data_IF_945301110785
#
_entry.id   IF_945301110785
#
_cell.length_a   1.000
_cell.length_b   1.000
_cell.length_c   1.000
_cell.angle_alpha   90.00
_cell.angle_beta   90.00
_cell.angle_gamma   90.00
#
_symmetry.space_group_name_H-M   'P 1'
#
loop_
_entity.id
_entity.type
_entity.pdbx_description
1 polymer ?
#
# COMPACT_ATOMS: atom_id res chain seq x y z
N UNK A 1 -8.04 9.77 -2.93
CA UNK A 1 -8.81 8.91 -4.01
C UNK A 1 -9.68 7.76 -3.25
N UNK A 2 -11.08 7.72 -3.63
CA UNK A 2 -12.12 7.14 -3.13
C UNK A 2 -11.88 5.75 -3.46
N UNK A 3 -12.27 4.39 -2.82
CA UNK A 3 -12.31 3.28 -2.85
C UNK A 3 -13.58 2.63 -3.60
N UNK A 4 -13.50 1.61 -4.51
CA UNK A 4 -14.81 1.39 -5.09
C UNK A 4 -15.19 0.85 -3.96
N UNK A 5 -16.38 0.17 -4.05
CA UNK A 5 -17.58 -0.38 -2.71
C UNK A 5 -17.45 -1.74 -2.72
N UNK A 6 -17.03 -2.42 -4.13
CA UNK A 6 -17.17 -3.87 -3.79
C UNK A 6 -15.34 -4.66 -3.47
N UNK A 7 -15.08 -3.64 -2.91
CA UNK A 7 -13.05 -4.03 -2.87
C UNK A 7 -13.53 -5.02 -1.69
N UNK A 8 -12.40 -6.33 -1.63
CA UNK A 8 -12.62 -7.15 -1.24
C UNK A 8 -11.19 -7.06 0.27
N UNK A 9 -11.11 -6.16 0.73
CA UNK A 9 -9.74 -5.85 1.42
C UNK A 9 -9.45 -6.71 2.44
N UNK A 10 -10.27 -7.46 3.12
CA UNK A 10 -9.77 -8.69 4.11
C UNK A 10 -9.53 -9.58 3.12
N UNK A 11 -9.70 -10.21 1.89
CA UNK A 11 -8.65 -10.96 1.11
C UNK A 11 -7.52 -10.20 0.95
N UNK A 12 -7.28 -9.32 0.59
CA UNK A 12 -6.30 -7.85 0.70
C UNK A 12 -4.93 -8.41 1.97
N UNK A 13 -5.71 -7.83 2.55
CA UNK A 13 -4.99 -8.00 4.37
C UNK A 13 -4.75 -9.79 4.58
N UNK A 14 -5.14 -10.79 4.20
CA UNK A 14 -4.65 -12.17 4.23
C UNK A 14 -3.45 -12.34 3.21
N UNK A 15 -3.66 -11.58 2.07
CA UNK A 15 -2.70 -12.09 1.05
C UNK A 15 -1.45 -10.99 1.43
N UNK A 16 -1.42 -9.81 1.80
CA UNK A 16 -0.34 -8.70 2.48
C UNK A 16 0.03 -9.15 3.63
N UNK A 17 0.10 -10.48 4.32
CA UNK A 17 1.06 -10.86 5.23
C UNK A 17 2.33 -10.71 5.34
N UNK A 18 2.89 -10.22 6.58
CA UNK A 18 3.96 -9.49 6.79
C UNK A 18 4.28 -8.38 6.23
N UNK A 19 3.98 -7.93 5.46
CA UNK A 19 3.59 -6.15 4.78
C UNK A 19 3.98 -5.33 6.20
N UNK A 20 4.77 -4.91 6.17
CA UNK A 20 4.84 -3.53 6.85
C UNK A 20 3.94 -2.46 6.31
N UNK A 21 3.66 -1.43 7.54
CA UNK A 21 2.97 -0.17 7.30
C UNK A 21 3.48 0.53 5.95
N UNK A 22 4.84 0.94 6.04
CA UNK A 22 5.55 1.14 5.07
C UNK A 22 5.15 0.72 3.36
N UNK A 23 5.28 -1.17 3.27
CA UNK A 23 5.15 -1.93 2.22
C UNK A 23 3.59 -1.27 1.68
N UNK A 24 2.75 -1.48 3.07
CA UNK A 24 1.09 -1.15 2.26
C UNK A 24 1.24 0.15 2.06
N UNK A 25 1.91 1.10 2.40
CA UNK A 25 1.76 2.73 2.23
C UNK A 25 2.20 2.82 0.55
N UNK A 26 3.36 2.45 0.37
CA UNK A 26 3.81 2.03 -1.72
C UNK A 26 2.55 1.11 -2.31
N UNK A 27 2.69 -0.22 -1.85
CA UNK A 27 1.57 -0.61 -2.60
C UNK A 27 0.18 -0.18 -3.03
N UNK A 28 -0.40 0.66 -1.73
CA UNK A 28 -1.51 1.62 -2.03
C UNK A 28 -1.22 2.86 -3.28
N UNK A 29 -0.16 3.22 -2.98
CA UNK A 29 0.36 4.01 -3.82
C UNK A 29 0.29 3.81 -5.35
N UNK A 30 1.42 2.98 -5.52
CA UNK A 30 1.11 2.09 -7.04
C UNK A 30 -0.39 2.01 -7.71
N UNK A 31 -1.25 1.28 -6.61
CA UNK A 31 -2.73 1.47 -6.99
C UNK A 31 -3.29 2.68 -7.41
N UNK A 32 -3.49 3.27 -6.88
CA UNK A 32 -3.52 4.94 -6.98
C UNK A 32 -2.90 5.40 -7.92
N UNK A 33 -1.83 5.48 -8.38
CA UNK A 33 -1.37 5.36 -9.69
C UNK A 33 -1.97 4.87 -10.78
N UNK A 34 -2.05 3.53 -10.85
CA UNK A 34 -2.55 2.79 -11.91
C UNK A 34 -3.83 3.52 -12.42
N UNK A 35 -4.70 3.82 -11.22
CA UNK A 35 -6.50 4.31 -11.14
C UNK A 35 -6.11 5.73 -11.88
N UNK A 36 -5.23 6.03 -11.48
CA UNK A 36 -5.01 7.40 -12.32
C UNK A 36 -4.87 7.46 -13.56
N UNK A 37 -3.92 6.72 -14.26
CA UNK A 37 -3.63 6.31 -15.32
C UNK A 37 -4.63 5.34 -16.35
N UNK A 38 -5.45 5.14 -15.62
CA UNK A 38 -6.73 4.54 -16.32
C UNK A 38 -7.70 5.54 -16.68
N UNK A 39 -7.72 6.37 -15.39
CA UNK A 39 -8.79 7.47 -15.37
C UNK A 39 -8.47 8.77 -16.80
N UNK A 40 -6.97 8.75 -16.95
CA UNK A 40 -6.38 9.79 -18.20
C UNK A 40 -6.41 9.13 -19.35
N UNK A 41 -6.42 8.01 -19.34
CA UNK A 41 -6.26 6.83 -20.73
C UNK A 41 -8.12 7.08 -21.37
N UNK A 42 -9.16 6.70 -20.47
CA UNK A 42 -10.33 6.71 -20.43
C UNK A 42 -11.06 8.38 -21.07
N UNK A 43 -10.32 9.45 -20.31
CA UNK A 43 -10.53 11.15 -20.80
C UNK A 43 -9.81 11.34 -22.37
N UNK A 44 -8.89 10.53 -22.57
CA UNK A 44 -8.21 11.09 -23.67
C UNK A 44 -8.78 10.08 -24.87
N UNK A 45 -9.63 8.68 -24.71
CA UNK A 45 -10.44 8.23 -25.45
C UNK A 45 -11.66 8.76 -25.44
N UNK A 46 -11.91 8.95 -24.50
CA UNK A 46 -13.48 10.21 -25.20
C UNK A 46 -13.35 11.14 -25.65
N UNK A 47 -12.23 12.22 -25.56
CA UNK A 47 -11.85 12.81 -26.25
C UNK A 47 -11.93 12.52 -27.50
N UNK A 48 -11.23 12.13 -27.66
CA UNK A 48 -11.08 11.42 -29.62
C UNK A 48 -12.35 11.25 -30.01
N UNK A 49 -13.13 9.84 -29.18
CA UNK A 49 -14.61 9.85 -30.03
C UNK A 49 -15.25 11.18 -30.00
N UNK A 50 -15.12 12.00 -28.70
CA UNK A 50 -16.28 13.32 -29.24
C UNK A 50 -15.45 14.44 -30.46
N UNK A 51 -14.15 13.99 -30.90
CA UNK A 51 -13.39 15.06 -31.85
C UNK A 51 -13.58 13.93 -33.25
N UNK A 52 -14.38 13.37 -33.37
CA UNK A 52 -14.88 12.41 -34.94
C UNK A 52 -16.21 12.54 -35.17
N UNK A 53 -16.75 13.32 -34.61
CA UNK A 53 -18.38 13.70 -34.94
C UNK A 53 -18.15 14.85 -36.13
N UNK A 54 -17.88 15.21 -36.73
CA UNK A 54 -18.06 16.29 -37.73
C UNK A 54 -18.96 15.70 -38.73
N UNK A 55 -20.32 15.54 -38.69
CA UNK A 55 -21.49 15.78 -39.66
C UNK A 55 -22.78 16.03 -39.08
N UNK A 56 -23.52 16.94 -39.41
CA UNK A 56 -23.97 17.54 -38.98
C UNK A 56 -25.78 17.01 -38.96
N UNK A 57 -26.41 18.09 -38.20
CA UNK A 57 -28.01 17.82 -38.31
C UNK A 57 -28.22 16.81 -36.94
N UNK A 58 -28.98 16.87 -35.90
CA UNK A 58 -30.00 15.88 -35.46
C UNK A 58 -30.52 16.26 -34.19
N UNK A 59 -31.77 17.04 -33.71
CA UNK A 59 -32.44 17.61 -32.79
C UNK A 59 -32.82 16.26 -31.71
N UNK A 60 -32.75 17.08 -30.55
CA UNK A 60 -33.71 16.96 -29.43
C UNK A 60 -34.40 15.12 -28.74
N UNK A 61 -33.71 14.87 -27.52
CA UNK A 61 -34.63 13.81 -26.67
C UNK A 61 -33.62 13.25 -25.78
N UNK A 62 -34.16 13.56 -24.45
CA UNK A 62 -33.53 12.91 -23.49
C UNK A 62 -32.73 13.31 -21.65
N UNK A 63 -33.89 13.86 -21.40
CA UNK A 63 -33.86 14.71 -19.88
C UNK A 63 -32.94 13.64 -18.94
N UNK A 64 -31.90 14.20 -19.09
CA UNK A 64 -30.65 13.55 -18.09
C UNK A 64 -29.58 14.58 -18.02
N UNK A 65 -29.32 15.16 -17.26
CA UNK A 65 -27.96 16.08 -17.10
C UNK A 65 -26.75 15.54 -17.19
N UNK A 66 -25.68 15.56 -18.27
CA UNK A 66 -24.89 14.84 -18.66
C UNK A 66 -24.16 14.91 -17.00
N UNK A 67 -23.98 13.60 -16.19
CA UNK A 67 -23.57 13.61 -15.61
C UNK A 67 -21.97 14.54 -15.41
N UNK A 68 -21.89 15.42 -14.44
CA UNK A 68 -20.55 16.85 -14.56
C UNK A 68 -19.10 16.20 -15.19
N UNK A 69 -18.60 16.25 -16.40
CA UNK A 69 -17.63 15.38 -16.96
C UNK A 69 -16.32 15.68 -15.50
N UNK A 70 -16.18 16.40 -14.33
CA UNK A 70 -15.36 16.40 -13.49
C UNK A 70 -15.21 14.56 -12.38
N UNK A 71 -17.11 14.74 -12.76
CA UNK A 71 -17.21 13.54 -11.82
C UNK A 71 -16.78 11.57 -12.57
N UNK A 72 -17.04 11.78 -13.75
CA UNK A 72 -16.48 10.93 -14.86
C UNK A 72 -15.21 10.40 -14.49
N UNK A 73 -14.23 11.76 -14.41
CA UNK A 73 -12.95 11.37 -14.89
C UNK A 73 -12.30 11.36 -13.37
N UNK A 74 -12.71 11.52 -12.03
CA UNK A 74 -12.54 11.38 -11.08
C UNK A 74 -11.76 9.47 -10.91
N UNK A 75 -10.26 9.52 -10.45
CA UNK A 75 -9.74 8.31 -10.59
C UNK A 75 -10.84 7.43 -9.38
N UNK A 76 -10.95 5.94 -9.28
CA UNK A 76 -11.49 5.44 -8.64
C UNK A 76 -10.40 4.16 -8.28
N UNK A 77 -10.10 3.93 -7.01
CA UNK A 77 -9.27 2.62 -6.71
C UNK A 77 -10.28 1.19 -6.95
N UNK A 78 -9.41 0.39 -7.89
CA UNK A 78 -11.16 -0.47 -8.45
C UNK A 78 -9.93 -1.76 -7.63
N UNK A 79 -10.53 -3.19 -7.18
CA UNK A 79 -9.79 -4.47 -6.92
C UNK A 79 -9.02 -4.88 -7.63
N UNK A 80 -8.88 -5.06 -9.26
CA UNK A 80 -7.92 -5.03 -10.05
C UNK A 80 -6.21 -3.93 -9.46
N UNK A 81 -6.51 -3.19 -9.63
CA UNK A 81 -5.16 -2.22 -9.33
C UNK A 81 -4.46 -2.54 -7.94
N UNK A 82 -5.53 -2.83 -7.52
CA UNK A 82 -4.91 -3.77 -5.55
C UNK A 82 -4.18 -4.88 -6.13
N UNK A 83 -4.64 -5.67 -6.74
CA UNK A 83 -4.13 -7.44 -7.09
C UNK A 83 -3.08 -6.65 -7.98
N UNK A 84 -3.13 -6.04 -9.00
CA UNK A 84 -1.95 -5.66 -10.08
C UNK A 84 -0.56 -5.17 -8.61
N UNK A 85 -1.18 -4.32 -8.30
CA UNK A 85 -0.10 -4.01 -6.85
C UNK A 85 0.55 -4.04 -5.80
N UNK A 86 -0.48 -5.67 -5.47
CA UNK A 86 0.27 -6.94 -4.64
C UNK A 86 1.15 -7.62 -5.36
N UNK A 87 0.59 -8.11 -6.81
CA UNK A 87 1.60 -8.98 -7.21
C UNK A 87 2.99 -8.53 -7.49
N UNK A 88 3.29 -7.04 -8.14
CA UNK A 88 4.25 -6.57 -8.09
C UNK A 88 5.24 -6.51 -6.61
N UNK A 89 4.20 -6.18 -5.30
CA UNK A 89 5.19 -5.95 -4.24
C UNK A 89 5.88 -7.01 -3.42
N UNK A 90 6.90 -6.47 -2.60
CA UNK A 90 6.97 -7.56 -1.70
C UNK A 90 7.15 -6.94 -0.37
N UNK A 91 7.49 -7.50 0.91
CA UNK A 91 7.69 -7.33 1.89
C UNK A 91 8.78 -7.30 1.96
N UNK A 92 9.79 -5.70 2.76
CA UNK A 92 10.87 -5.32 2.81
C UNK A 92 11.02 -6.20 4.02
N UNK A 93 10.81 -6.78 5.01
CA UNK A 93 11.06 -7.41 5.93
C UNK A 93 11.53 -8.88 5.50
N UNK A 94 13.11 -9.21 5.62
CA UNK A 94 12.96 -10.63 5.42
C UNK A 94 12.33 -11.78 6.29
N UNK A 95 12.33 -12.82 5.68
CA UNK A 95 11.80 -13.99 6.83
C UNK A 95 12.94 -13.98 8.22
N UNK A 96 14.06 -14.17 7.85
CA UNK A 96 15.26 -13.79 8.86
C UNK A 96 15.47 -13.20 9.72
N UNK A 97 14.72 -11.68 9.58
CA UNK A 97 14.94 -10.70 10.53
C UNK A 97 14.06 -10.95 11.12
N UNK A 98 12.98 -11.11 10.86
CA UNK A 98 11.80 -11.49 11.34
C UNK A 98 11.64 -12.38 12.39
N UNK A 99 12.22 -13.57 12.30
CA UNK A 99 12.68 -14.69 13.19
C UNK A 99 13.94 -14.33 14.02
N UNK A 100 15.11 -13.51 14.09
CA UNK A 100 15.50 -12.80 14.68
C UNK A 100 14.88 -11.68 15.80
N UNK A 101 14.10 -11.08 15.39
CA UNK A 101 13.12 -10.15 16.15
C UNK A 101 12.60 -10.81 17.06
N UNK A 102 11.48 -12.09 16.51
CA UNK A 102 11.12 -12.74 17.46
C UNK A 102 11.65 -12.96 18.60
N UNK A 103 13.02 -13.77 18.28
CA UNK A 103 13.97 -14.33 19.42
C UNK A 103 14.22 -13.91 20.25
N UNK A 104 14.51 -12.28 19.82
CA UNK A 104 14.49 -10.91 20.61
C UNK A 104 13.85 -10.76 21.28
N UNK A 105 12.65 -10.71 21.21
CA UNK A 105 11.58 -10.57 21.65
C UNK A 105 11.26 -11.05 22.99
N UNK A 106 11.26 -12.77 22.31
CA UNK A 106 11.05 -13.99 23.27
C UNK A 106 11.92 -13.92 24.68
N UNK A 107 13.29 -13.63 24.47
CA UNK A 107 14.07 -13.34 25.10
C UNK A 107 13.97 -12.14 26.49
N UNK A 108 13.79 -11.42 25.79
CA UNK A 108 13.25 -9.85 26.92
C UNK A 108 11.79 -10.43 27.22
N UNK A 109 10.70 -10.92 26.69
CA UNK A 109 9.56 -11.05 27.75
C UNK A 109 9.72 -12.49 28.64
N UNK A 110 10.82 -13.15 28.13
CA UNK A 110 11.61 -14.70 29.44
C UNK A 110 11.91 -13.68 30.63
N UNK A 111 12.86 -12.84 30.56
CA UNK A 111 13.44 -12.18 31.40
C UNK A 111 12.74 -11.18 31.95
N UNK A 112 11.30 -11.22 31.56
CA UNK A 112 10.64 -10.05 32.58
C UNK A 112 9.92 -10.41 33.78
N UNK A 113 10.13 -11.67 33.80
CA UNK A 113 9.50 -12.42 35.14
C UNK A 113 10.33 -11.57 36.35
N UNK A 114 9.06 -11.14 37.41
CA UNK A 114 9.51 -10.35 38.35
C UNK A 114 10.08 -11.21 39.16
N UNK A 115 11.70 -11.03 39.42
CA UNK A 115 12.55 -11.43 40.19
C UNK A 115 13.16 -12.75 40.09
N UNK A 116 13.76 -12.73 38.53
CA UNK A 116 14.69 -13.54 38.51
C UNK A 116 15.48 -12.90 37.47
N UNK A 117 17.19 -12.37 38.90
CA UNK A 117 17.85 -11.69 38.32
C UNK A 117 18.05 -11.75 36.92
N UNK A 118 18.72 -10.33 35.90
CA UNK A 118 19.14 -10.56 34.85
C UNK A 118 20.62 -11.62 35.18
N UNK A 119 20.70 -12.37 34.22
CA UNK A 119 22.01 -13.36 33.85
C UNK A 119 23.24 -12.43 34.04
N UNK A 120 23.85 -12.87 34.90
CA UNK A 120 25.27 -11.68 34.80
C UNK A 120 26.44 -11.91 33.73
N UNK A 121 26.30 -10.45 33.50
CA UNK A 121 27.37 -9.92 32.73
C UNK A 121 28.73 -10.90 32.80
N UNK A 122 29.20 -11.67 32.02
CA UNK A 122 30.49 -12.58 32.50
C UNK A 122 31.63 -11.87 32.54
N UNK A 123 31.95 -11.27 33.18
CA UNK A 123 33.22 -10.11 33.72
C UNK A 123 33.94 -9.58 32.50
N UNK A 124 34.70 -10.81 31.73
CA UNK A 124 35.66 -10.88 31.40
C UNK A 124 35.21 -10.43 29.59
N UNK A 125 35.16 -9.01 29.81
CA UNK A 125 35.36 -7.92 28.30
C UNK A 125 34.84 -6.24 28.88
N UNK A 126 35.54 -5.82 29.88
CA UNK A 126 35.27 -4.63 30.36
C UNK A 126 36.75 -4.04 29.61
N UNK A 127 36.77 -3.43 28.45
CA UNK A 127 38.13 -2.97 27.61
C UNK A 127 38.59 -1.85 28.52
N UNK A 128 39.89 -1.94 29.11
CA UNK A 128 40.77 -0.79 29.27
C UNK A 128 39.86 0.82 28.87
N UNK A 129 39.64 1.64 29.45
CA UNK A 129 39.12 3.13 29.32
C UNK A 129 40.55 3.92 29.53
N UNK A 130 41.30 3.77 28.90
CA UNK A 130 42.15 4.79 28.35
C UNK A 130 41.53 6.10 28.72
N UNK A 131 41.80 7.08 29.92
CA UNK A 131 41.93 8.04 30.26
C UNK A 131 43.04 8.96 29.90
N UNK A 132 42.97 9.91 29.37
CA UNK A 132 44.06 10.75 28.54
C UNK A 132 44.31 11.38 29.77
N UNK A 133 45.54 11.91 30.42
CA UNK A 133 46.06 12.83 31.42
C UNK A 133 46.98 13.97 30.38
#
# INVERSE_FOLDING_TARGET
>A
MPLETGVELQRLGHDADHFTGADLAALLSEAQLAAAHEALERAEARAQAAGGVIDGNGEHGGDAPPASPDKALRPVVMQRHLEAALAAARPSVPQAERARLDAVYTRFQAGRTPGVGSDPISPRDKGKRVTLA
#
